data_IF_246019090607
#
_entry.id   IF_246019090607
#
_cell.length_a   1.000
_cell.length_b   1.000
_cell.length_c   1.000
_cell.angle_alpha   90.00
_cell.angle_beta   90.00
_cell.angle_gamma   90.00
#
_symmetry.space_group_name_H-M   'P 1'
#
loop_
_entity.id
_entity.type
_entity.pdbx_description
1 polymer ?
#
# COMPACT_ATOMS: atom_id res chain seq x y z
N UNK A 1 12.37 -8.40 -8.19
CA UNK A 1 12.85 -9.36 -6.99
C UNK A 1 13.99 -8.87 -5.97
N UNK A 2 15.36 -8.18 -6.40
CA UNK A 2 15.57 -7.55 -5.54
C UNK A 2 14.83 -6.62 -4.60
N UNK A 3 14.17 -5.45 -5.15
CA UNK A 3 13.26 -4.82 -4.24
C UNK A 3 12.25 -5.22 -2.97
N UNK A 4 11.69 -6.70 -3.97
CA UNK A 4 11.04 -7.22 -2.44
C UNK A 4 11.56 -7.84 -1.30
N UNK A 5 12.84 -8.45 -2.01
CA UNK A 5 13.57 -8.91 -1.34
C UNK A 5 14.33 -8.02 0.17
N UNK A 6 14.50 -6.63 -0.14
CA UNK A 6 14.82 -5.40 0.71
C UNK A 6 14.19 -4.93 1.17
N UNK A 7 12.62 -4.78 0.87
CA UNK A 7 11.26 -4.70 1.82
C UNK A 7 11.20 -5.49 2.54
N UNK A 8 11.87 -6.98 2.23
CA UNK A 8 11.37 -7.71 3.61
C UNK A 8 12.74 -8.11 4.43
N UNK A 9 13.76 -7.71 4.39
CA UNK A 9 14.80 -8.13 4.93
C UNK A 9 14.53 -6.12 6.14
N UNK A 10 14.39 -4.81 5.59
CA UNK A 10 14.17 -3.69 6.63
C UNK A 10 13.05 -4.03 7.48
N UNK A 11 11.90 -4.72 7.16
CA UNK A 11 11.05 -5.48 7.53
C UNK A 11 10.90 -6.10 8.74
N UNK A 12 11.70 -6.97 8.50
CA UNK A 12 12.32 -7.80 10.03
C UNK A 12 13.51 -7.30 10.80
N UNK A 13 14.22 -6.04 10.17
CA UNK A 13 15.23 -5.32 10.89
C UNK A 13 13.98 -4.75 11.78
N UNK A 14 13.25 -3.60 11.53
CA UNK A 14 12.24 -2.83 12.27
C UNK A 14 11.54 -3.45 13.12
N UNK A 15 11.34 -4.52 12.97
CA UNK A 15 10.38 -5.31 13.82
C UNK A 15 11.02 -5.63 15.30
N UNK A 16 12.32 -6.43 14.27
CA UNK A 16 13.31 -6.65 16.01
C UNK A 16 13.82 -5.31 16.38
N UNK A 17 14.08 -4.03 16.22
CA UNK A 17 14.78 -3.07 16.46
C UNK A 17 13.33 -3.01 17.73
N UNK A 18 12.27 -3.09 17.34
CA UNK A 18 10.95 -2.13 18.05
C UNK A 18 11.23 -3.55 19.19
N UNK A 19 10.80 -4.42 19.13
CA UNK A 19 10.89 -6.00 20.52
C UNK A 19 12.41 -5.51 21.22
N UNK A 20 13.06 -5.23 20.89
CA UNK A 20 14.21 -5.11 21.55
C UNK A 20 14.48 -3.50 22.21
N UNK A 21 14.13 -3.05 21.69
CA UNK A 21 14.01 -1.20 22.18
C UNK A 21 12.55 -1.03 22.87
N UNK A 22 11.65 -1.58 22.41
CA UNK A 22 9.81 -0.97 23.35
C UNK A 22 9.64 -0.08 22.27
N UNK A 23 10.08 0.58 21.60
CA UNK A 23 9.95 2.09 20.77
C UNK A 23 8.85 1.75 20.56
N UNK A 24 7.86 2.56 20.55
CA UNK A 24 6.44 2.72 20.22
C UNK A 24 6.47 3.90 19.18
N UNK A 25 5.96 3.57 17.68
CA UNK A 25 6.13 4.34 16.49
C UNK A 25 4.87 4.97 16.51
N UNK A 26 4.85 6.31 16.40
CA UNK A 26 4.18 7.37 15.26
C UNK A 26 2.87 6.99 14.80
N UNK A 27 1.51 6.88 14.58
CA UNK A 27 0.77 6.43 13.75
C UNK A 27 1.37 6.49 12.11
N UNK A 28 1.73 7.81 11.84
CA UNK A 28 2.16 8.56 10.83
C UNK A 28 3.08 7.40 10.34
N UNK A 29 4.14 7.16 11.19
CA UNK A 29 5.26 6.30 10.72
C UNK A 29 5.08 4.98 10.34
N UNK A 30 4.10 4.43 11.58
CA UNK A 30 3.03 3.13 11.14
C UNK A 30 2.86 2.50 9.87
N UNK A 31 2.23 3.89 9.45
CA UNK A 31 1.30 3.67 8.01
C UNK A 31 2.76 3.93 7.23
N UNK A 32 3.60 4.89 7.19
CA UNK A 32 4.81 5.27 5.99
C UNK A 32 5.29 3.05 6.08
N UNK A 33 5.71 3.06 7.09
CA UNK A 33 6.62 1.28 7.22
C UNK A 33 5.33 0.21 6.30
N UNK A 34 4.21 0.51 6.56
CA UNK A 34 3.55 -0.51 6.10
C UNK A 34 3.07 -0.63 4.39
N UNK A 35 3.37 1.04 4.25
CA UNK A 35 3.52 1.20 2.38
C UNK A 35 5.03 1.38 2.25
N UNK A 36 5.93 0.66 3.17
CA UNK A 36 7.10 0.21 2.56
C UNK A 36 7.27 -0.88 2.15
N UNK A 37 6.53 -2.04 3.14
CA UNK A 37 6.23 -3.03 3.59
C UNK A 37 6.07 -3.69 2.19
N UNK A 38 6.64 -5.42 2.32
CA UNK A 38 6.80 -5.56 1.29
C UNK A 38 5.14 -6.40 0.61
N UNK A 39 4.26 -6.93 1.60
CA UNK A 39 2.39 -6.79 1.35
C UNK A 39 2.06 -5.75 0.51
N UNK A 40 2.57 -4.29 0.94
CA UNK A 40 1.87 -2.67 0.06
C UNK A 40 2.79 -2.99 -1.39
N UNK A 41 3.85 -3.21 -1.20
CA UNK A 41 4.50 -3.18 -2.33
C UNK A 41 3.96 -4.10 -3.33
N UNK A 42 3.71 -5.36 -3.22
CA UNK A 42 3.44 -6.62 -3.90
C UNK A 42 2.01 -5.87 -4.42
N UNK A 43 0.38 -5.60 -3.12
CA UNK A 43 -0.50 -4.98 -4.01
C UNK A 43 -0.42 -3.92 -4.72
N UNK A 44 0.16 -2.56 -4.80
CA UNK A 44 0.64 -2.05 -5.27
C UNK A 44 0.82 -2.27 -7.08
N UNK A 45 1.98 -3.31 -7.09
CA UNK A 45 2.26 -3.67 -8.75
C UNK A 45 1.23 -4.51 -9.04
N UNK A 46 0.44 -5.04 -8.23
CA UNK A 46 -0.43 -6.08 -9.01
C UNK A 46 -1.82 -5.10 -9.30
N UNK A 47 -2.13 -4.32 -8.75
CA UNK A 47 -3.26 -3.02 -8.50
C UNK A 47 -3.37 -2.69 -9.89
N UNK A 48 -1.52 -1.84 -10.18
CA UNK A 48 -1.32 -1.27 -11.42
C UNK A 48 -1.08 -1.96 -12.76
N UNK A 49 -0.97 -3.26 -12.55
CA UNK A 49 -1.30 -4.55 -13.66
C UNK A 49 -2.51 -4.38 -13.85
N UNK A 50 -3.20 -4.79 -13.32
CA UNK A 50 -4.65 -5.24 -13.21
C UNK A 50 -5.20 -4.25 -13.95
N UNK A 51 -5.08 -2.65 -13.35
CA UNK A 51 -5.72 -1.50 -13.94
C UNK A 51 -5.06 -0.81 -15.48
N UNK A 52 -4.41 -2.10 -16.13
CA UNK A 52 -3.79 -2.20 -17.30
C UNK A 52 -2.68 -0.76 -17.32
N UNK A 53 -2.21 -0.68 -16.47
CA UNK A 53 -1.21 0.69 -16.38
C UNK A 53 -1.75 2.16 -16.44
N UNK A 54 -2.92 2.32 -16.37
CA UNK A 54 -3.86 3.57 -16.16
C UNK A 54 -4.82 3.82 -15.37
N UNK A 55 -5.04 5.04 -14.97
CA UNK A 55 -6.07 6.07 -14.06
C UNK A 55 -7.41 5.08 -14.61
N UNK A 56 -8.01 4.47 -13.31
CA UNK A 56 -9.10 3.61 -13.75
C UNK A 56 -10.39 5.21 -13.80
N UNK A 57 -9.94 6.40 -13.52
CA UNK A 57 -11.16 7.07 -13.51
C UNK A 57 -11.09 7.94 -14.92
N UNK A 58 -10.03 8.30 -14.98
CA UNK A 58 -9.66 9.07 -16.21
C UNK A 58 -8.77 9.07 -17.57
N UNK A 59 -8.33 7.40 -17.22
CA UNK A 59 -7.04 6.58 -18.04
C UNK A 59 -5.89 7.42 -18.69
N UNK A 60 -5.49 8.19 -17.66
CA UNK A 60 -4.05 9.06 -17.47
C UNK A 60 -3.35 7.93 -16.94
N UNK A 61 -1.81 7.63 -17.78
CA UNK A 61 -0.84 7.00 -17.41
C UNK A 61 0.15 7.52 -16.24
N UNK A 62 0.32 8.24 -16.15
CA UNK A 62 1.34 8.84 -15.25
C UNK A 62 1.13 10.65 -14.39
N UNK A 63 1.36 10.56 -13.72
CA UNK A 63 1.95 9.55 -12.07
C UNK A 63 1.13 8.85 -11.55
N UNK A 64 0.96 7.48 -11.30
CA UNK A 64 -0.07 6.25 -10.64
C UNK A 64 0.55 6.00 -9.74
N UNK A 65 -0.95 6.33 -8.24
CA UNK A 65 -0.89 5.85 -7.11
C UNK A 65 -1.85 4.64 -7.22
N UNK A 66 -1.79 4.09 -5.99
CA UNK A 66 -2.93 3.13 -5.55
C UNK A 66 -3.62 3.20 -4.24
N UNK A 67 -4.92 4.04 -4.26
CA UNK A 67 -5.72 4.07 -3.55
C UNK A 67 -6.09 3.06 -2.78
N UNK A 68 -6.98 2.96 -1.38
CA UNK A 68 -7.59 2.36 -0.84
C UNK A 68 -9.00 2.85 -0.89
N UNK A 69 -10.22 2.50 -1.57
CA UNK A 69 -11.70 2.86 -1.53
C UNK A 69 -11.79 2.28 -0.13
N UNK A 70 -11.40 1.38 0.10
CA UNK A 70 -11.97 0.93 1.95
C UNK A 70 -10.66 0.71 2.78
N UNK A 71 -10.28 0.18 4.23
CA UNK A 71 -9.66 0.11 4.70
C UNK A 71 -10.22 -1.26 5.42
N UNK A 72 -11.75 -1.32 5.25
CA UNK A 72 -11.87 -2.88 5.95
C UNK A 72 -10.93 -4.47 6.04
N UNK A 73 -10.20 -4.37 4.85
CA UNK A 73 -9.26 -5.47 4.93
C UNK A 73 -7.46 -5.28 4.64
N UNK A 74 -7.20 -3.73 5.51
CA UNK A 74 -6.12 -3.52 5.59
C UNK A 74 -5.05 -3.99 6.65
N UNK A 75 -4.12 -5.03 5.84
CA UNK A 75 -3.29 -5.83 7.09
C UNK A 75 -4.06 -7.54 7.18
N UNK A 76 -5.25 -7.51 6.97
CA UNK A 76 -5.92 -9.09 7.55
C UNK A 76 -4.53 -10.04 7.18
N UNK A 77 -5.26 -10.95 7.99
CA UNK A 77 -4.01 -11.95 7.74
C UNK A 77 -3.91 -13.25 6.87
N UNK A 78 -2.94 -14.09 6.24
CA UNK A 78 -3.33 -14.82 5.62
C UNK A 78 -3.22 -13.78 3.85
N UNK A 79 -3.87 -14.93 2.85
CA UNK A 79 -3.62 -14.97 1.51
C UNK A 79 -5.05 -14.40 1.23
N UNK A 80 -5.90 -14.70 1.60
CA UNK A 80 -7.54 -14.43 0.97
C UNK A 80 -7.65 -12.73 1.97
N UNK A 81 -6.75 -12.46 3.37
CA UNK A 81 -6.97 -10.95 3.33
C UNK A 81 -6.49 -10.33 2.88
N UNK A 82 -5.24 -10.83 2.05
CA UNK A 82 -4.29 -9.91 1.30
C UNK A 82 -5.14 -9.55 -0.33
N UNK A 83 -5.64 -11.00 -0.58
CA UNK A 83 -6.77 -10.91 -2.27
C UNK A 83 -7.93 -9.59 -1.82
N UNK A 84 -8.39 -10.28 -0.22
CA UNK A 84 -9.72 -8.87 -0.18
C UNK A 84 -9.21 -7.21 -0.20
N UNK A 85 -7.93 -7.05 0.47
CA UNK A 85 -7.04 -5.73 0.21
C UNK A 85 -6.94 -5.03 -1.09
N UNK A 86 -6.60 -6.06 -2.25
CA UNK A 86 -6.22 -5.84 -3.05
C UNK A 86 -7.75 -4.99 -4.15
N UNK A 87 -8.48 -6.37 -3.44
CA UNK A 87 -9.63 -5.75 -4.40
C UNK A 87 -10.30 -3.97 -3.43
N UNK A 88 -10.06 -3.85 -2.34
CA UNK A 88 -10.46 -2.36 -1.65
C UNK A 88 -9.64 -1.44 -2.32
N UNK A 89 -9.06 -2.02 -3.39
CA UNK A 89 -7.94 -0.64 -3.85
C UNK A 89 -8.15 -0.62 -5.45
N UNK A 90 -7.99 0.97 -5.89
CA UNK A 90 -7.91 1.15 -7.35
C UNK A 90 -6.87 1.77 -7.77
N UNK A 91 -6.47 1.81 -8.83
CA UNK A 91 -5.01 2.91 -9.07
C UNK A 91 -5.70 4.39 -10.17
N UNK A 92 -4.99 5.04 -9.44
CA UNK A 92 -5.17 6.53 -9.96
C UNK A 92 -4.57 7.29 -10.31
N UNK A 93 -4.21 8.58 -11.07
CA UNK A 93 -3.59 9.69 -11.37
C UNK A 93 -3.74 10.69 -10.37
N UNK A 94 -2.54 11.14 -9.77
CA UNK A 94 -2.31 12.04 -8.92
C UNK A 94 -3.66 13.56 -8.59
N UNK A 95 -4.02 13.43 -9.62
CA UNK A 95 -5.01 14.64 -10.06
C UNK A 95 -6.69 14.05 -9.31
N UNK A 96 -7.20 12.52 -9.70
CA UNK A 96 -7.98 11.65 -9.28
C UNK A 96 -7.98 11.58 -8.15
N UNK A 97 -6.35 11.24 -7.27
CA UNK A 97 -6.15 10.47 -6.34
C UNK A 97 -6.69 11.43 -5.03
N UNK A 98 -5.97 12.75 -5.34
CA UNK A 98 -6.00 14.08 -4.80
C UNK A 98 -7.67 14.63 -4.35
N UNK A 99 -8.61 14.08 -5.20
CA UNK A 99 -9.92 14.54 -4.98
C UNK A 99 -10.79 13.43 -4.00
N UNK A 100 -10.31 12.00 -4.48
CA UNK A 100 -10.43 11.00 -3.45
C UNK A 100 -10.70 11.26 -1.75
N UNK A 101 -9.21 12.14 -1.82
CA UNK A 101 -9.03 12.56 -0.33
C UNK A 101 -9.58 13.52 0.25
N UNK A 102 -10.15 14.63 -1.15
CA UNK A 102 -11.03 15.68 -0.36
C UNK A 102 -12.51 15.60 0.00
N UNK A 103 -12.95 14.36 -1.01
CA UNK A 103 -14.40 13.82 -0.58
C UNK A 103 -14.57 12.97 0.51
N UNK A 104 -13.82 12.49 1.14
CA UNK A 104 -13.62 11.48 2.15
C UNK A 104 -13.48 12.48 3.62
N UNK A 105 -13.11 13.87 3.60
CA UNK A 105 -13.03 14.71 4.72
C UNK A 105 -13.90 15.14 5.47
#
# INVERSE_FOLDING_TARGET
MQELLRRLAFGLIVDTARQMTGVRLHPKARYSLYLYGPRWFIIRNLRVWWDGWSCVDCGRRYPLQVHHTSYRHKGKGGLPGMLWEFIDCKTLCDDCHAKEHRETR
#
